data_IF_749881776557
#
_entry.id   IF_749881776557
#
_cell.length_a   1.000
_cell.length_b   1.000
_cell.length_c   1.000
_cell.angle_alpha   90.00
_cell.angle_beta   90.00
_cell.angle_gamma   90.00
#
_symmetry.space_group_name_H-M   'P 1'
#
loop_
_entity.id
_entity.type
_entity.pdbx_description
1 polymer ?
#
# COMPACT_ATOMS: atom_id res chain seq x y z
N UNK A 1 22.43 4.49 8.48
CA UNK A 1 21.11 4.40 7.32
C UNK A 1 19.82 3.49 7.87
N UNK A 2 18.99 3.95 7.69
CA UNK A 2 17.49 3.58 8.00
C UNK A 2 17.26 1.86 7.36
N UNK A 3 17.13 0.93 8.12
CA UNK A 3 16.52 -0.34 7.58
C UNK A 3 15.57 -0.04 5.82
N UNK A 4 15.50 -0.52 5.23
CA UNK A 4 14.47 -0.48 3.99
C UNK A 4 13.36 -0.31 4.70
N UNK A 5 12.54 -1.28 5.84
CA UNK A 5 11.90 -1.14 6.02
C UNK A 5 10.67 -0.13 6.96
N UNK A 6 12.05 0.99 7.65
CA UNK A 6 11.89 1.86 8.19
C UNK A 6 11.75 3.04 7.05
N UNK A 7 12.31 3.14 5.98
CA UNK A 7 12.26 4.02 5.25
C UNK A 7 10.98 4.12 4.29
N UNK A 8 10.30 2.71 4.17
CA UNK A 8 8.72 2.58 3.49
C UNK A 8 7.94 2.97 5.03
N UNK A 9 8.28 2.57 5.77
CA UNK A 9 7.40 3.36 7.06
C UNK A 9 7.17 4.79 7.28
N UNK A 10 8.93 5.74 7.00
CA UNK A 10 8.69 7.14 7.53
C UNK A 10 8.07 7.78 6.16
N UNK A 11 7.94 7.20 5.43
CA UNK A 11 7.35 7.75 3.24
C UNK A 11 6.10 7.65 3.69
N UNK A 12 5.50 6.55 4.22
CA UNK A 12 3.89 6.63 4.34
C UNK A 12 3.54 7.64 5.47
N UNK A 13 4.38 7.89 6.47
CA UNK A 13 3.84 9.27 7.60
C UNK A 13 3.92 10.71 6.94
N UNK A 14 4.96 10.30 6.39
CA UNK A 14 5.25 12.15 5.91
C UNK A 14 3.92 12.25 4.38
N UNK A 15 4.10 10.96 3.90
CA UNK A 15 2.77 11.40 2.61
C UNK A 15 1.32 11.21 3.11
N UNK A 16 1.29 10.71 4.37
CA UNK A 16 -0.15 11.12 5.14
C UNK A 16 -1.05 12.33 5.78
N UNK A 17 0.64 12.77 6.42
CA UNK A 17 0.07 14.28 7.13
C UNK A 17 0.78 14.96 5.96
N UNK A 18 1.17 15.21 4.97
CA UNK A 18 0.89 15.95 3.85
C UNK A 18 -0.32 15.66 2.87
N UNK A 19 -0.94 14.99 2.67
CA UNK A 19 -1.90 14.68 2.35
C UNK A 19 -3.42 15.25 3.39
N UNK A 20 -2.87 14.97 4.28
CA UNK A 20 -4.04 15.03 5.37
C UNK A 20 -4.33 16.95 5.57
N UNK A 21 -2.89 17.64 5.73
CA UNK A 21 -2.79 18.79 5.49
C UNK A 21 -3.51 19.24 4.30
N UNK A 22 -3.35 19.20 3.00
CA UNK A 22 -3.73 19.56 1.91
C UNK A 22 -5.49 19.64 1.95
N UNK A 23 -5.92 18.73 2.57
CA UNK A 23 -7.57 18.62 2.26
C UNK A 23 -8.47 19.75 3.75
N UNK A 24 -7.01 19.95 4.79
CA UNK A 24 -7.80 20.48 5.80
C UNK A 24 -8.18 20.22 7.37
N UNK A 25 -7.93 18.44 7.05
CA UNK A 25 -8.32 18.04 8.17
C UNK A 25 -7.26 18.00 9.80
N UNK A 26 -7.77 17.95 10.70
CA UNK A 26 -7.70 17.83 11.69
C UNK A 26 -6.87 16.45 12.30
N UNK A 27 -5.64 16.33 12.62
CA UNK A 27 -5.35 14.93 13.51
C UNK A 27 -6.77 13.95 14.21
N UNK A 28 -7.39 15.12 14.88
CA UNK A 28 -8.52 14.54 15.32
C UNK A 28 -9.48 14.10 14.56
N UNK A 29 -9.89 15.26 13.71
CA UNK A 29 -10.94 14.85 12.36
C UNK A 29 -10.79 13.77 11.69
N UNK A 30 -9.35 13.14 10.88
CA UNK A 30 -9.06 12.27 9.91
C UNK A 30 -9.21 11.19 10.85
N UNK A 31 -9.18 10.86 12.43
CA UNK A 31 -8.82 9.48 13.04
C UNK A 31 -10.29 9.49 13.47
N UNK A 32 -11.40 10.65 13.55
CA UNK A 32 -12.58 10.33 13.66
C UNK A 32 -13.48 9.47 12.22
N UNK A 33 -12.75 10.23 11.43
CA UNK A 33 -13.15 9.41 10.22
C UNK A 33 -12.89 8.15 9.58
N UNK A 34 -11.56 7.97 10.21
CA UNK A 34 -10.60 6.77 9.89
C UNK A 34 -11.57 5.63 10.70
N UNK A 35 -11.84 5.95 11.69
CA UNK A 35 -12.66 4.99 12.59
C UNK A 35 -11.42 4.75 13.87
N UNK A 36 -10.15 5.61 14.22
CA UNK A 36 -8.89 5.42 14.68
C UNK A 36 -9.13 6.27 15.97
N UNK A 37 -8.35 6.02 17.15
CA UNK A 37 -8.10 7.03 17.97
C UNK A 37 -7.52 7.93 17.73
N UNK A 38 -7.20 8.90 17.93
CA UNK A 38 -6.11 10.47 17.49
C UNK A 38 -4.38 9.99 17.90
N UNK A 39 -4.41 9.28 19.56
CA UNK A 39 -3.35 8.88 19.62
C UNK A 39 -2.29 7.97 18.64
N UNK A 40 -3.00 6.67 18.43
CA UNK A 40 -2.46 6.23 17.38
C UNK A 40 -2.24 7.30 15.85
N UNK A 41 -3.23 7.53 15.47
CA UNK A 41 -3.01 8.58 13.90
C UNK A 41 -1.53 9.56 14.28
N UNK A 42 -1.70 10.23 15.75
CA UNK A 42 -0.17 11.07 15.68
C UNK A 42 0.57 10.03 15.87
N UNK A 43 0.81 8.93 16.45
CA UNK A 43 1.89 8.36 16.17
C UNK A 43 1.92 7.31 15.42
N UNK A 44 1.10 7.37 14.03
CA UNK A 44 1.53 7.03 12.48
C UNK A 44 2.50 7.99 11.64
N UNK A 45 1.99 9.28 11.97
CA UNK A 45 2.25 10.59 11.61
C UNK A 45 3.90 11.14 11.93
N UNK A 46 3.89 10.52 12.95
CA UNK A 46 5.40 10.76 13.53
C UNK A 46 6.17 9.27 13.62
N UNK A 47 6.12 8.79 12.38
CA UNK A 47 6.74 7.97 11.97
C UNK A 47 6.72 6.68 13.33
N UNK A 48 6.38 6.79 14.75
CA UNK A 48 6.82 6.31 15.54
C UNK A 48 5.93 4.42 15.72
N UNK A 49 4.89 4.43 14.40
CA UNK A 49 3.16 3.34 14.28
C UNK A 49 3.30 2.63 12.89
N UNK A 50 4.04 3.65 11.66
CA UNK A 50 3.98 3.36 10.41
C UNK A 50 3.62 2.06 9.61
N UNK A 51 3.68 1.06 10.27
CA UNK A 51 3.66 -0.46 9.97
C UNK A 51 2.12 -0.57 10.36
N UNK A 52 1.46 0.06 8.93
CA UNK A 52 -0.02 -0.03 9.39
C UNK A 52 -0.77 -1.49 8.50
N UNK A 53 -1.85 -2.19 8.58
CA UNK A 53 -2.23 -3.12 7.78
C UNK A 53 -2.85 -2.01 6.73
N UNK A 54 -2.95 -3.12 5.93
CA UNK A 54 -3.53 -2.21 4.38
C UNK A 54 -5.11 -1.91 4.15
N UNK A 55 -5.81 -2.44 5.20
CA UNK A 55 -7.12 -2.27 5.87
C UNK A 55 -7.42 -1.00 6.65
N UNK A 56 -6.11 -0.86 7.48
CA UNK A 56 -6.02 0.88 8.11
C UNK A 56 -5.93 1.68 6.97
N UNK A 57 -4.55 1.55 6.30
CA UNK A 57 -4.55 2.29 5.04
C UNK A 57 -5.89 2.92 4.17
N UNK A 58 -6.48 1.63 3.40
CA UNK A 58 -7.40 2.17 3.33
C UNK A 58 -8.11 2.86 3.75
N UNK A 59 -8.92 2.55 4.71
CA UNK A 59 -9.59 3.95 5.47
C UNK A 59 -8.77 5.27 5.66
N UNK A 60 -8.42 5.30 5.87
CA UNK A 60 -7.27 6.57 5.82
C UNK A 60 -7.34 7.32 4.51
N UNK A 61 -7.44 6.17 3.69
CA UNK A 61 -7.53 6.91 2.02
C UNK A 61 -8.55 7.13 2.04
N UNK A 62 -9.76 6.18 2.14
CA UNK A 62 -11.16 6.85 1.93
C UNK A 62 -11.59 7.70 2.97
N UNK A 63 -10.84 8.16 4.44
CA UNK A 63 -10.91 9.64 4.70
C UNK A 63 -10.84 10.85 4.19
N UNK A 64 -9.60 10.34 3.36
CA UNK A 64 -9.20 11.93 2.85
C UNK A 64 -9.38 11.89 1.16
N UNK A 65 -10.14 10.93 0.94
CA UNK A 65 -10.63 11.08 -0.66
C UNK A 65 -9.81 11.02 -1.40
N UNK A 66 -8.27 9.95 -1.60
CA UNK A 66 -7.29 9.59 -2.51
C UNK A 66 -7.22 7.82 -2.59
N UNK A 67 -6.56 7.15 -3.35
CA UNK A 67 -5.92 6.08 -3.12
C UNK A 67 -5.10 5.83 -2.42
N UNK A 68 -5.02 4.51 -2.09
CA UNK A 68 -3.92 3.95 -0.87
C UNK A 68 -2.81 4.18 -1.42
N UNK A 69 -2.36 3.80 -2.77
CA UNK A 69 -1.61 4.12 -3.30
C UNK A 69 -0.86 5.69 -3.25
N UNK A 70 -1.58 6.43 -2.84
CA UNK A 70 -0.75 7.81 -2.55
C UNK A 70 -0.28 7.96 -1.13
N UNK A 71 0.11 6.97 -0.75
CA UNK A 71 0.88 6.51 0.97
C UNK A 71 2.09 5.77 0.02
N UNK A 72 2.23 5.52 -1.07
CA UNK A 72 3.56 5.08 -1.62
C UNK A 72 4.14 5.80 -2.33
N UNK A 73 3.68 6.58 -3.14
CA UNK A 73 4.10 7.43 -4.12
C UNK A 73 3.80 8.73 -4.17
N UNK A 74 4.58 9.62 -4.40
CA UNK A 74 3.99 11.26 -4.95
C UNK A 74 3.48 11.64 -6.11
N UNK A 75 2.24 11.46 -6.29
CA UNK A 75 1.51 11.73 -7.27
C UNK A 75 1.16 13.61 -6.97
N UNK A 76 0.87 14.07 -8.31
CA UNK A 76 0.32 15.24 -8.58
C UNK A 76 -0.69 15.09 -7.85
N UNK A 77 -1.21 16.55 -6.76
CA UNK A 77 -2.26 16.77 -6.00
C UNK A 77 -3.96 16.24 -6.69
N UNK A 78 -3.83 16.56 -8.24
CA UNK A 78 -4.87 16.68 -9.12
C UNK A 78 -5.29 14.95 -9.34
N UNK A 79 -3.90 14.30 -9.40
CA UNK A 79 -4.17 12.65 -9.86
C UNK A 79 -4.57 11.90 -8.75
N UNK A 80 -4.65 12.57 -7.39
CA UNK A 80 -5.07 11.76 -5.97
C UNK A 80 -6.40 11.95 -5.81
N UNK A 81 -6.75 10.76 -5.98
CA UNK A 81 -8.60 10.14 -5.84
C UNK A 81 -8.85 8.94 -5.80
N UNK A 82 -9.87 8.73 -5.30
CA UNK A 82 -9.72 6.89 -5.18
C UNK A 82 -10.38 6.57 -6.36
N UNK A 83 -9.61 5.23 -6.34
CA UNK A 83 -10.16 4.13 -7.60
C UNK A 83 -11.38 4.00 -7.72
N UNK A 84 -12.41 3.83 -6.69
CA UNK A 84 -13.53 2.79 -6.68
C UNK A 84 -12.94 1.73 -5.95
N UNK A 85 -11.62 1.11 -6.34
CA UNK A 85 -11.45 -0.39 -6.33
C UNK A 85 -11.04 -0.94 -4.85
N UNK A 86 -11.10 -2.05 -4.86
CA UNK A 86 -10.45 -2.40 -3.45
C UNK A 86 -9.28 -2.85 -3.26
N UNK A 87 -8.54 -2.08 -2.11
CA UNK A 87 -7.14 -2.36 -1.97
C UNK A 87 -6.29 -3.75 -1.98
N UNK A 88 -7.38 -4.24 -1.14
CA UNK A 88 -7.11 -5.72 -0.88
C UNK A 88 -6.87 -6.65 -2.51
N UNK A 89 -8.43 -6.63 -2.82
CA UNK A 89 -8.63 -7.20 -3.80
C UNK A 89 -7.38 -6.95 -5.13
N UNK A 90 -6.72 -5.54 -5.34
CA UNK A 90 -5.73 -5.38 -5.95
C UNK A 90 -4.25 -6.00 -5.80
N UNK A 91 -4.58 -5.91 -4.59
CA UNK A 91 -3.14 -6.28 -3.86
C UNK A 91 -2.89 -8.51 -4.49
N UNK A 92 -4.36 -8.83 -4.13
CA UNK A 92 -4.44 -10.34 -4.34
C UNK A 92 -4.36 -10.33 -5.72
N UNK A 93 -5.18 -9.60 -6.21
CA UNK A 93 -5.23 -9.74 -8.20
C UNK A 93 -3.83 -9.97 -8.30
N UNK A 94 -2.95 -8.64 -8.47
CA UNK A 94 -1.40 -8.67 -8.88
C UNK A 94 -0.46 -9.08 -8.35
N UNK A 95 -0.81 -9.74 -6.86
CA UNK A 95 0.37 -10.72 -6.34
C UNK A 95 0.19 -11.96 -7.38
N UNK A 96 -0.97 -12.70 -7.80
CA UNK A 96 -1.62 -13.63 -8.93
C UNK A 96 -0.96 -13.82 -9.62
N UNK A 97 -1.11 -13.07 -10.28
CA UNK A 97 -0.98 -12.32 -11.87
C UNK A 97 0.94 -12.75 -11.98
N UNK A 98 1.78 -11.64 -11.21
CA UNK A 98 3.25 -11.64 -11.12
C UNK A 98 3.31 -13.11 -10.48
N UNK A 99 3.03 -13.45 -9.75
CA UNK A 99 3.27 -14.65 -9.16
C UNK A 99 3.26 -16.02 -10.60
N UNK A 100 1.94 -15.86 -11.56
CA UNK A 100 1.87 -16.68 -12.12
C UNK A 100 3.15 -16.83 -13.22
N UNK A 101 3.34 -15.34 -14.00
CA UNK A 101 4.46 -14.92 -14.94
C UNK A 101 5.54 -15.49 -14.55
N UNK A 102 6.42 -15.38 -12.86
CA UNK A 102 7.34 -16.43 -12.77
C UNK A 102 7.29 -17.75 -11.94
N UNK A 103 6.51 -18.05 -12.70
CA UNK A 103 5.49 -19.31 -12.04
C UNK A 103 6.09 -19.99 -10.91
N UNK A 104 5.94 -19.29 -9.97
CA UNK A 104 6.06 -19.37 -8.19
C UNK A 104 4.86 -19.93 -8.05
N UNK A 105 4.87 -20.96 -7.22
CA UNK A 105 3.63 -21.46 -6.44
C UNK A 105 3.54 -20.68 -4.99
N UNK A 106 2.47 -20.16 -4.83
CA UNK A 106 1.80 -19.82 -3.00
C UNK A 106 2.98 -19.64 -2.16
N UNK A 107 3.06 -21.30 -1.94
CA UNK A 107 4.67 -21.48 -1.19
C UNK A 107 5.65 -20.98 -1.93
N UNK A 108 6.27 -20.82 -2.66
CA UNK A 108 7.45 -20.35 -3.22
C UNK A 108 7.53 -18.98 -3.26
N UNK A 109 6.25 -18.40 -3.61
CA UNK A 109 6.42 -17.32 -2.96
C UNK A 109 6.15 -16.60 -1.61
N UNK A 110 5.77 -17.61 -0.66
CA UNK A 110 5.55 -17.03 0.44
C UNK A 110 6.91 -16.88 1.07
N UNK A 111 7.99 -18.20 1.20
CA UNK A 111 9.39 -18.29 1.17
C UNK A 111 10.01 -17.53 0.53
N UNK A 112 10.71 -17.07 -0.31
CA UNK A 112 10.78 -15.96 -1.36
C UNK A 112 10.62 -14.95 -0.52
N UNK A 113 9.16 -14.35 0.00
CA UNK A 113 9.19 -13.58 0.77
C UNK A 113 9.50 -13.58 2.47
N UNK A 114 9.93 -14.05 2.87
CA UNK A 114 10.99 -14.71 4.42
C UNK A 114 9.05 -14.30 5.40
N UNK A 115 8.31 -15.28 4.57
CA UNK A 115 6.89 -15.27 5.46
C UNK A 115 6.68 -16.43 5.44
N UNK A 116 5.48 -17.10 6.36
CA UNK A 116 5.28 -18.65 7.01
C UNK A 116 4.82 -19.39 5.73
N UNK A 117 4.72 -20.53 4.95
CA UNK A 117 4.51 -21.26 4.44
C UNK A 117 3.40 -20.68 3.26
N UNK A 118 2.36 -20.61 4.05
CA UNK A 118 0.92 -20.67 3.94
C UNK A 118 0.36 -19.26 3.88
N UNK A 119 1.16 -17.83 3.72
CA UNK A 119 0.70 -16.66 4.03
C UNK A 119 0.40 -16.19 2.69
N UNK A 120 0.75 -16.48 1.48
CA UNK A 120 0.38 -16.35 0.08
C UNK A 120 -1.13 -16.87 0.18
N UNK A 121 -1.09 -17.91 0.22
CA UNK A 121 -2.63 -18.78 0.42
C UNK A 121 -3.32 -17.99 1.04
N UNK A 122 -3.25 -17.91 2.36
CA UNK A 122 -4.47 -16.88 3.15
C UNK A 122 -4.50 -15.02 2.46
N UNK A 123 -3.37 -15.00 1.91
CA UNK A 123 -3.73 -13.11 1.30
C UNK A 123 -4.73 -13.46 0.75
N UNK A 124 -4.36 -14.68 -1.02
CA UNK A 124 -5.60 -15.05 -1.91
C UNK A 124 -6.15 -15.24 -1.97
N UNK A 125 -6.86 -15.82 -0.56
CA UNK A 125 -8.10 -16.46 -0.31
C UNK A 125 -8.71 -15.47 0.67
N UNK A 126 -8.45 -13.75 0.75
CA UNK A 126 -8.84 -12.81 1.74
C UNK A 126 -9.02 -13.26 2.99
N UNK A 127 -8.34 -14.48 3.65
CA UNK A 127 -7.70 -14.66 5.23
C UNK A 127 -6.85 -14.35 5.65
N UNK A 128 -6.28 -12.72 4.77
CA UNK A 128 -5.02 -12.07 5.73
C UNK A 128 -5.33 -10.82 4.96
N UNK A 129 -5.21 -9.42 6.14
CA UNK A 129 -4.74 -8.22 5.39
C UNK A 129 -3.68 -7.99 6.30
N UNK A 130 -2.57 -7.95 4.75
CA UNK A 130 -1.24 -7.51 4.52
C UNK A 130 -0.90 -6.35 5.79
N UNK A 131 0.15 -6.03 6.19
CA UNK A 131 0.74 -5.09 6.57
C UNK A 131 1.59 -4.28 5.80
N UNK A 132 1.58 -3.02 5.67
CA UNK A 132 2.74 -2.39 4.77
C UNK A 132 4.10 -3.06 4.59
N UNK A 133 4.78 -3.77 5.40
CA UNK A 133 6.23 -4.48 5.54
C UNK A 133 6.32 -5.63 4.97
N UNK A 134 4.67 -6.01 4.91
CA UNK A 134 4.30 -7.36 4.30
C UNK A 134 4.42 -7.50 2.48
N UNK A 135 3.89 -5.92 2.13
CA UNK A 135 3.78 -5.80 0.76
C UNK A 135 5.42 -5.50 0.22
N UNK A 136 5.84 -4.93 1.26
CA UNK A 136 7.56 -4.49 0.54
C UNK A 136 7.96 -6.34 0.43
N UNK A 137 8.08 -6.96 1.40
CA UNK A 137 8.81 -8.06 1.55
C UNK A 137 8.33 -9.06 0.21
N UNK A 138 6.79 -9.22 -0.14
CA UNK A 138 6.01 -9.32 -1.38
C UNK A 138 6.80 -8.80 -2.95
N UNK A 139 6.84 -7.65 -2.61
CA UNK A 139 7.37 -6.71 -3.83
C UNK A 139 8.25 -6.84 -4.49
N UNK A 140 9.77 -6.63 -2.97
CA UNK A 140 10.74 -7.64 -3.15
C UNK A 140 11.43 -8.79 -4.08
N UNK A 141 10.38 -10.21 -3.18
CA UNK A 141 10.55 -11.18 -3.98
C UNK A 141 10.18 -11.52 -5.34
N UNK A 142 8.96 -10.16 -5.61
CA UNK A 142 8.26 -10.47 -7.06
C UNK A 142 9.06 -9.90 -7.62
N UNK A 143 10.37 -8.71 -7.12
CA UNK A 143 10.99 -7.97 -8.05
C UNK A 143 10.32 -6.81 -8.71
N UNK A 144 9.46 -6.07 -8.23
CA UNK A 144 8.50 -4.94 -8.31
C UNK A 144 8.45 -3.86 -7.79
N UNK A 145 7.88 -2.71 -7.85
CA UNK A 145 7.53 -1.75 -6.70
C UNK A 145 6.42 -2.12 -5.83
N UNK A 146 5.97 -1.68 -4.49
CA UNK A 146 4.67 -1.85 -4.01
C UNK A 146 3.26 -1.21 -4.58
N UNK A 147 4.03 0.33 -5.64
CA UNK A 147 3.06 0.43 -6.16
C UNK A 147 2.40 -0.28 -7.57
N UNK A 148 3.29 -1.10 -7.66
CA UNK A 148 3.20 -2.29 -8.95
C UNK A 148 2.33 -3.07 -8.16
N UNK A 149 1.98 -3.74 -7.24
CA UNK A 149 0.98 -4.64 -6.78
C UNK A 149 -0.26 -3.44 -6.26
N UNK A 150 -0.08 -2.35 -5.86
CA UNK A 150 -1.13 -1.30 -5.85
C UNK A 150 -1.64 -1.13 -6.59
N UNK A 151 -1.31 -1.45 -7.96
CA UNK A 151 -2.13 -0.92 -9.32
C UNK A 151 -2.90 -1.13 -9.88
N UNK A 152 -4.16 -0.32 -10.08
CA UNK A 152 -5.11 -0.83 -10.96
C UNK A 152 -5.01 -1.82 -11.76
N UNK A 153 -5.95 -2.43 -11.88
CA UNK A 153 -5.68 -3.76 -12.99
C UNK A 153 -6.08 -3.51 -14.53
N UNK A 154 -6.12 -2.03 -14.89
CA UNK A 154 -5.95 -1.78 -16.32
C UNK A 154 -4.17 -1.66 -16.71
N UNK A 155 -4.34 -2.12 -17.96
CA UNK A 155 -2.62 -2.37 -17.98
C UNK A 155 -2.41 -0.46 -18.24
N UNK A 156 -1.33 -0.32 -17.49
CA UNK A 156 -0.63 1.28 -17.63
C UNK A 156 -0.75 1.01 -19.34
N UNK A 157 -1.16 1.65 -19.83
CA UNK A 157 -0.44 2.23 -21.60
C UNK A 157 0.83 2.52 -20.85
N UNK A 158 2.03 2.28 -21.40
CA UNK A 158 3.14 2.31 -21.64
C UNK A 158 2.71 3.74 -22.53
N UNK A 159 2.95 4.90 -22.09
CA UNK A 159 3.34 6.46 -22.51
C UNK A 159 4.85 5.97 -23.58
N UNK A 160 4.42 5.36 -24.82
CA UNK A 160 5.48 4.92 -25.44
C UNK A 160 5.76 6.89 -26.00
N UNK A 161 7.08 7.30 -26.04
CA UNK A 161 7.39 8.52 -26.55
C UNK A 161 7.69 8.53 -27.82
N UNK A 162 6.79 8.73 -28.69
CA UNK A 162 6.91 8.95 -30.03
C UNK A 162 8.25 10.06 -30.16
N UNK A 163 9.07 9.40 -30.33
CA UNK A 163 10.04 10.11 -30.66
C UNK A 163 9.62 10.93 -31.98
N UNK A 164 9.68 11.97 -32.34
CA UNK A 164 9.60 13.03 -33.65
C UNK A 164 11.14 13.63 -34.07
#
# INVERSE_FOLDING_TARGET
MPKLRDAVASGISERLKTIRRRVALSQDELAARASLARPNLASVEQGRRANLRLSTLARLADALGVDVLDFFCDRPADEQQPTGEDATARVIANVKRLRGQQGLSQEALSVKAHRFRTYVGRLENEAASPMAVDLQDLAEALGVSITELLGSGAPSVMHTQITL
#
